data_IF_708938958091
#
_entry.id   IF_708938958091
#
_cell.length_a   1.000
_cell.length_b   1.000
_cell.length_c   1.000
_cell.angle_alpha   90.00
_cell.angle_beta   90.00
_cell.angle_gamma   90.00
#
_symmetry.space_group_name_H-M   'P 1'
#
loop_
_entity.id
_entity.type
_entity.pdbx_description
1 polymer ?
#
# COMPACT_ATOMS: atom_id res chain seq x y z
N UNK A 1 -3.68 8.20 0.88
CA UNK A 1 -3.37 7.49 2.50
C UNK A 1 -4.71 8.23 3.28
N UNK A 2 -5.61 7.23 3.73
CA UNK A 2 -6.54 7.56 4.80
C UNK A 2 -6.76 6.61 5.86
N UNK A 3 -5.77 6.77 6.64
CA UNK A 3 -6.35 5.68 8.06
C UNK A 3 -6.81 6.21 9.06
N UNK A 4 -8.18 5.81 9.26
CA UNK A 4 -9.43 6.24 9.93
C UNK A 4 -8.96 5.20 11.19
N UNK A 5 -8.59 5.71 12.24
CA UNK A 5 -8.68 5.09 13.89
C UNK A 5 -9.27 6.14 14.42
N UNK A 6 -9.98 5.46 14.88
CA UNK A 6 -11.24 6.22 16.02
C UNK A 6 -10.81 7.07 16.89
N UNK A 7 -9.38 6.71 17.53
CA UNK A 7 -8.44 8.14 18.50
C UNK A 7 -8.58 7.62 19.92
N UNK A 8 -9.70 6.57 20.10
CA UNK A 8 -10.39 6.23 21.41
C UNK A 8 -9.49 4.86 21.93
N UNK A 9 -8.34 5.03 21.53
CA UNK A 9 -7.24 4.22 22.89
C UNK A 9 -5.48 4.67 21.92
N UNK A 10 -4.62 4.93 23.12
CA UNK A 10 -3.61 4.56 23.00
C UNK A 10 -2.76 3.79 23.22
N UNK A 11 -3.48 2.46 22.36
CA UNK A 11 -2.55 0.89 22.40
C UNK A 11 -2.05 1.38 20.93
N UNK A 12 -0.72 0.53 21.02
CA UNK A 12 0.00 0.31 19.89
C UNK A 12 -0.95 -1.05 19.77
N UNK A 13 -1.60 -1.06 18.53
CA UNK A 13 -2.26 -1.98 17.51
C UNK A 13 -1.26 -2.10 16.45
N UNK A 14 -1.14 -3.40 15.66
CA UNK A 14 -0.73 -3.80 14.36
C UNK A 14 -2.19 -3.45 13.63
N UNK A 15 -1.68 -2.63 12.51
CA UNK A 15 -2.64 -2.75 11.08
C UNK A 15 -2.50 -3.67 10.97
N UNK A 16 -3.63 -4.81 9.92
CA UNK A 16 -3.35 -5.21 8.91
C UNK A 16 -3.81 -4.50 7.89
N UNK A 17 -3.06 -4.88 6.72
CA UNK A 17 -2.97 -4.63 5.58
C UNK A 17 -3.28 -5.08 4.47
N UNK A 18 -4.47 -5.53 3.58
CA UNK A 18 -5.06 -6.31 2.56
C UNK A 18 -4.23 -5.30 1.06
N UNK A 19 -4.64 -4.33 0.36
CA UNK A 19 -4.97 -3.71 -0.50
C UNK A 19 -4.26 -2.35 -0.63
N UNK A 20 -2.88 -2.26 -0.74
CA UNK A 20 -2.31 -0.16 -0.27
C UNK A 20 -2.36 -0.07 -1.80
N UNK A 21 -3.26 1.21 -1.36
CA UNK A 21 -2.92 2.09 -3.03
C UNK A 21 -2.15 3.48 -3.09
N UNK A 22 -1.53 3.37 -4.49
CA UNK A 22 -1.28 4.62 -4.36
C UNK A 22 -1.70 5.91 -5.04
N UNK A 23 -1.39 7.10 -5.34
CA UNK A 23 -2.24 7.68 -5.49
C UNK A 23 -2.71 8.20 -6.95
N UNK A 24 -2.24 7.40 -8.11
CA UNK A 24 -2.56 7.55 -9.39
C UNK A 24 -3.38 6.18 -10.00
N UNK A 25 -3.47 5.70 -8.38
CA UNK A 25 -4.76 4.18 -9.04
C UNK A 25 -4.21 3.07 -9.02
N UNK A 26 -2.91 3.07 -8.84
CA UNK A 26 -2.18 1.66 -8.98
C UNK A 26 -2.54 0.55 -7.53
N UNK A 27 -2.94 -0.67 -7.27
CA UNK A 27 -3.10 -1.02 -5.93
C UNK A 27 -2.35 -2.08 -6.17
N UNK A 28 -1.64 -2.49 -5.21
CA UNK A 28 -0.68 -3.74 -4.36
C UNK A 28 -1.66 -4.69 -4.04
N UNK A 29 -1.57 -6.09 -4.49
CA UNK A 29 -2.07 -7.51 -4.46
C UNK A 29 -1.36 -7.77 -3.71
N UNK A 30 -0.91 -8.19 -2.00
CA UNK A 30 -0.45 -8.65 -1.20
C UNK A 30 -0.48 -10.23 -1.78
N UNK A 31 -0.02 -11.04 -1.84
CA UNK A 31 0.06 -13.34 -2.06
C UNK A 31 -0.78 -13.10 -0.74
N UNK A 32 -0.65 -12.11 0.79
CA UNK A 32 -1.42 -12.94 2.43
C UNK A 32 -1.05 -11.01 2.97
N UNK A 33 -1.78 -10.72 3.39
CA UNK A 33 -2.13 -9.38 4.36
C UNK A 33 -0.49 -9.42 5.21
N UNK A 34 -0.65 -8.49 5.61
CA UNK A 34 0.98 -7.81 6.16
C UNK A 34 0.51 -7.11 7.42
N UNK A 35 1.50 -6.93 8.70
CA UNK A 35 1.43 -6.15 9.64
C UNK A 35 2.06 -5.30 9.41
N UNK A 36 1.39 -3.65 9.84
CA UNK A 36 2.13 -2.93 10.43
C UNK A 36 2.47 -2.20 11.85
N UNK A 37 3.27 -2.18 12.71
CA UNK A 37 3.68 -1.72 13.58
C UNK A 37 3.63 -0.35 14.01
N UNK A 38 3.79 0.12 15.05
CA UNK A 38 3.68 1.89 15.21
C UNK A 38 5.38 2.26 14.81
N UNK A 39 5.77 3.01 14.23
CA UNK A 39 7.21 3.05 13.63
C UNK A 39 7.57 2.93 12.61
N UNK A 40 6.46 1.47 11.93
CA UNK A 40 7.34 1.02 10.89
C UNK A 40 6.56 1.94 9.67
N UNK A 41 7.62 2.32 8.36
CA UNK A 41 6.90 2.79 7.26
C UNK A 41 7.35 1.73 6.22
N UNK A 42 6.09 2.18 5.15
CA UNK A 42 6.24 1.51 3.88
C UNK A 42 6.57 2.48 2.74
N UNK A 43 7.20 1.48 2.02
CA UNK A 43 7.70 2.17 1.04
C UNK A 43 8.03 1.30 -0.18
N UNK A 44 7.59 1.95 -1.32
CA UNK A 44 7.76 1.96 -3.31
C UNK A 44 8.76 1.37 -3.76
N UNK A 45 9.77 -0.07 -3.85
CA UNK A 45 10.48 -0.30 -4.08
C UNK A 45 10.82 -1.36 -5.20
N UNK A 46 11.33 -0.98 -6.39
CA UNK A 46 11.58 -2.16 -7.29
C UNK A 46 10.76 -2.66 -8.18
N UNK A 47 9.75 -1.94 -7.95
CA UNK A 47 8.24 -3.09 -8.39
C UNK A 47 7.27 -3.48 -7.55
N UNK A 48 7.72 -3.26 -5.88
CA UNK A 48 6.60 -3.82 -5.12
C UNK A 48 6.61 -3.54 -3.71
N UNK A 49 6.03 -3.95 -2.66
CA UNK A 49 6.32 -3.11 -1.23
C UNK A 49 7.15 -3.48 -0.38
N UNK A 50 7.65 -2.63 0.18
CA UNK A 50 8.60 -2.97 1.47
C UNK A 50 8.37 -1.96 2.48
N UNK A 51 8.41 -2.95 4.03
CA UNK A 51 7.97 -2.26 4.94
C UNK A 51 9.25 -2.33 5.79
N UNK A 52 9.73 -0.91 6.17
CA UNK A 52 10.97 -0.25 7.01
C UNK A 52 10.58 -0.87 8.52
N UNK A 53 11.02 -1.66 9.26
CA UNK A 53 10.77 -1.56 10.45
C UNK A 53 10.89 -0.67 11.56
N UNK A 54 10.75 -0.20 12.51
CA UNK A 54 11.60 0.61 13.66
C UNK A 54 12.89 0.27 13.45
N UNK A 55 13.10 -1.01 14.04
CA UNK A 55 14.28 -1.89 14.16
C UNK A 55 15.82 -1.73 13.25
N UNK A 56 15.26 -0.82 11.65
CA UNK A 56 15.70 -0.92 10.36
C UNK A 56 16.04 -2.34 9.67
N UNK A 57 14.99 -3.31 9.99
CA UNK A 57 15.05 -4.26 9.55
C UNK A 57 13.72 -3.94 8.08
N UNK A 58 14.42 -5.05 6.75
CA UNK A 58 13.95 -4.73 5.72
C UNK A 58 12.80 -5.55 5.69
N UNK A 59 11.83 -5.59 5.69
CA UNK A 59 10.60 -6.94 5.01
C UNK A 59 10.51 -6.67 3.66
N UNK A 60 10.24 -7.37 2.07
CA UNK A 60 9.97 -7.27 1.27
C UNK A 60 8.67 -8.00 0.87
N UNK A 61 7.85 -7.45 0.71
CA UNK A 61 5.72 -8.01 1.14
C UNK A 61 6.03 -8.85 -0.80
N UNK A 62 5.47 -9.56 -0.65
CA UNK A 62 5.33 -10.80 -1.84
C UNK A 62 3.59 -10.11 -2.32
N UNK A 63 3.66 -10.21 -4.08
CA UNK A 63 2.68 -9.59 -3.94
C UNK A 63 3.21 -8.94 -5.82
N UNK A 64 1.66 -8.50 -6.14
CA UNK A 64 1.60 -7.99 -7.35
C UNK A 64 1.11 -6.49 -7.42
N UNK A 65 1.87 -5.82 -8.53
CA UNK A 65 0.67 -4.23 -8.46
C UNK A 65 -0.28 -4.67 -10.03
N UNK A 66 -1.61 -4.22 -9.71
CA UNK A 66 -3.09 -3.98 -10.43
C UNK A 66 -3.16 -2.53 -10.79
N UNK A 67 -2.97 -1.99 -11.82
CA UNK A 67 -3.82 -1.08 -12.55
C UNK A 67 -4.88 -1.43 -12.41
N UNK A 68 -5.68 -0.66 -11.61
CA UNK A 68 -7.38 -0.03 -11.86
C UNK A 68 -7.65 0.86 -12.06
N UNK A 69 -7.67 0.89 -13.63
CA UNK A 69 -7.77 2.49 -14.51
C UNK A 69 -9.35 2.15 -13.91
N UNK A 70 -10.04 3.62 -13.07
CA UNK A 70 -11.31 3.98 -12.89
C UNK A 70 -11.70 3.96 -14.26
N UNK A 71 -13.31 3.73 -14.91
CA UNK A 71 -13.98 3.85 -15.46
C UNK A 71 -14.49 5.39 -15.80
N UNK A 72 -13.56 5.98 -16.54
CA UNK A 72 -13.67 7.66 -16.26
C UNK A 72 -12.31 8.41 -16.67
N UNK A 73 -11.46 7.87 -16.84
CA UNK A 73 -10.53 8.88 -17.57
C UNK A 73 -10.48 8.52 -18.94
N UNK A 74 -11.42 8.98 -19.84
CA UNK A 74 -11.11 8.77 -21.23
C UNK A 74 -9.95 8.83 -22.15
N UNK A 75 -9.17 8.15 -21.78
CA UNK A 75 -7.72 7.96 -22.58
C UNK A 75 -8.50 8.08 -24.39
N UNK A 76 -8.11 9.00 -25.11
CA UNK A 76 -8.95 9.00 -26.52
C UNK A 76 -7.29 8.74 -26.98
N UNK A 77 -6.94 7.45 -28.24
CA UNK A 77 -5.47 7.42 -28.57
C UNK A 77 -6.16 8.62 -29.75
N UNK A 78 -5.30 9.70 -30.11
CA UNK A 78 -5.01 10.78 -31.11
C UNK A 78 -4.70 8.91 -31.91
N UNK A 79 -5.01 8.91 -33.04
CA UNK A 79 -4.03 8.02 -34.11
C UNK A 79 -4.29 9.38 -34.88
N UNK A 80 -2.77 9.13 -35.54
CA UNK A 80 -2.27 9.97 -36.50
C UNK A 80 -2.58 9.59 -38.00
#
# INVERSE_FOLDING_TARGET
>A
MRLTADGTTPVVRSVLVDEPRTGDGCAFEPVAPFFLWAGDRVAFEDGGVVVVRVSGERVVCAGSWSTRCRPGSGWSPRVS
#
